data_IF_751880969660
#
_entry.id   IF_751880969660
#
_cell.length_a   1.000
_cell.length_b   1.000
_cell.length_c   1.000
_cell.angle_alpha   90.00
_cell.angle_beta   90.00
_cell.angle_gamma   90.00
#
_symmetry.space_group_name_H-M   'P 1'
#
loop_
_entity.id
_entity.type
_entity.pdbx_description
1 polymer ?
#
# COMPACT_ATOMS: atom_id res chain seq x y z
N UNK A 1 29.81 40.33 -26.11
CA UNK A 1 29.01 40.69 -25.33
C UNK A 1 27.84 39.88 -25.15
N UNK A 2 27.45 38.84 -24.30
CA UNK A 2 26.67 37.54 -24.21
C UNK A 2 25.24 38.29 -23.67
N UNK A 3 24.09 38.64 -24.22
CA UNK A 3 22.79 38.14 -23.39
C UNK A 3 22.75 36.59 -23.39
N UNK A 4 22.62 36.00 -22.09
CA UNK A 4 22.43 35.32 -21.43
C UNK A 4 20.38 34.82 -21.61
N UNK A 5 20.18 33.78 -22.40
CA UNK A 5 18.72 33.61 -22.54
C UNK A 5 18.70 32.35 -20.96
N UNK A 6 17.78 32.67 -19.98
CA UNK A 6 17.63 32.02 -18.88
C UNK A 6 16.64 30.95 -19.23
N UNK A 7 16.39 30.06 -20.03
CA UNK A 7 15.56 28.81 -20.00
C UNK A 7 15.59 27.80 -18.97
N UNK A 8 13.84 28.62 -18.62
CA UNK A 8 13.55 27.62 -17.01
C UNK A 8 13.03 26.35 -17.63
N UNK A 9 13.88 25.51 -16.89
CA UNK A 9 13.66 24.25 -16.88
C UNK A 9 12.21 23.57 -16.48
N UNK A 10 11.47 23.27 -17.47
CA UNK A 10 9.84 22.40 -17.99
C UNK A 10 10.34 21.73 -16.89
N UNK A 11 9.65 21.61 -16.17
CA UNK A 11 8.99 19.91 -15.10
C UNK A 11 8.92 19.00 -15.80
N UNK A 12 9.48 17.77 -15.72
CA UNK A 12 9.59 16.30 -16.71
C UNK A 12 8.30 15.68 -16.08
N UNK A 13 7.18 16.42 -16.77
CA UNK A 13 5.67 15.16 -16.18
C UNK A 13 5.84 14.14 -16.87
N UNK A 14 6.53 12.75 -15.95
CA UNK A 14 6.47 11.62 -16.49
C UNK A 14 4.89 10.67 -16.85
N UNK A 15 4.98 10.23 -17.65
CA UNK A 15 4.17 9.57 -18.65
C UNK A 15 3.16 8.71 -18.14
N UNK A 16 1.70 8.44 -18.56
CA UNK A 16 0.61 7.77 -18.06
C UNK A 16 0.31 6.32 -17.98
N UNK A 17 1.80 6.28 -17.66
CA UNK A 17 2.19 4.85 -16.61
C UNK A 17 2.61 4.90 -15.12
N UNK A 18 2.82 6.21 -15.32
CA UNK A 18 3.23 6.61 -13.57
C UNK A 18 1.99 6.15 -12.12
N UNK A 19 1.00 6.37 -13.08
CA UNK A 19 -0.08 6.64 -12.23
C UNK A 19 -0.41 5.05 -11.14
N UNK A 20 0.12 4.23 -11.95
CA UNK A 20 -0.51 3.01 -10.79
C UNK A 20 0.92 2.63 -9.99
N UNK A 21 2.42 3.03 -10.70
CA UNK A 21 3.84 2.92 -9.92
C UNK A 21 3.37 3.79 -8.63
N UNK A 22 2.58 5.15 -8.67
CA UNK A 22 3.07 6.10 -7.68
C UNK A 22 1.68 5.57 -6.68
N UNK A 23 0.77 5.01 -7.00
CA UNK A 23 -0.04 4.51 -6.18
C UNK A 23 0.33 3.70 -5.00
N UNK A 24 0.79 2.48 -5.42
CA UNK A 24 1.53 1.81 -5.09
C UNK A 24 3.15 2.50 -3.80
N UNK A 25 3.66 2.84 -4.43
CA UNK A 25 4.71 4.05 -3.62
C UNK A 25 3.43 4.73 -2.40
N UNK A 26 2.57 5.09 -2.86
CA UNK A 26 1.92 5.56 -1.29
C UNK A 26 0.99 4.96 -0.43
N UNK A 27 0.57 3.68 -0.80
CA UNK A 27 0.77 2.51 0.17
C UNK A 27 1.66 2.21 0.87
N UNK A 28 3.12 1.64 0.70
CA UNK A 28 3.55 1.37 1.31
C UNK A 28 4.17 2.63 1.87
N UNK A 29 4.60 3.53 1.72
CA UNK A 29 4.43 4.82 2.46
C UNK A 29 3.63 5.01 3.46
N UNK A 30 2.23 4.54 3.53
CA UNK A 30 1.40 4.49 4.35
C UNK A 30 1.15 3.96 5.25
N UNK A 31 1.84 2.39 5.11
CA UNK A 31 1.55 1.41 5.36
C UNK A 31 2.66 1.55 6.89
N UNK A 32 3.74 1.41 6.40
CA UNK A 32 5.22 2.24 7.26
C UNK A 32 4.03 3.16 8.45
N UNK A 33 3.81 3.97 7.99
CA UNK A 33 3.51 5.35 8.87
C UNK A 33 1.82 4.89 9.53
N UNK A 34 1.07 4.60 8.74
CA UNK A 34 0.51 3.44 10.02
C UNK A 34 0.43 2.87 11.16
N UNK A 35 1.84 2.26 10.66
CA UNK A 35 1.95 1.36 11.97
C UNK A 35 2.95 1.97 12.88
N UNK A 36 4.19 3.22 12.66
CA UNK A 36 4.88 3.94 13.18
C UNK A 36 4.32 4.84 14.25
N UNK A 37 3.18 5.51 13.71
CA UNK A 37 2.09 6.28 14.25
C UNK A 37 1.09 6.57 14.87
N UNK A 38 0.15 4.89 14.53
CA UNK A 38 -1.18 4.81 14.39
C UNK A 38 -2.23 5.56 13.77
N UNK A 39 -3.10 5.17 13.28
CA UNK A 39 -4.22 5.76 12.27
C UNK A 39 -4.16 7.08 12.59
N UNK A 40 -4.59 7.76 13.98
CA UNK A 40 -4.66 9.03 13.89
C UNK A 40 -4.00 10.14 14.14
N UNK A 41 -2.61 9.34 14.33
CA UNK A 41 -1.56 10.39 14.27
C UNK A 41 -0.63 10.59 12.50
N UNK A 42 -1.43 9.54 11.95
CA UNK A 42 -0.90 9.71 10.38
C UNK A 42 -1.56 10.79 9.90
N UNK A 43 -0.99 11.51 8.64
CA UNK A 43 -1.58 12.28 8.46
C UNK A 43 -1.19 12.81 6.34
N UNK A 44 -2.37 12.78 5.54
CA UNK A 44 -2.20 12.70 4.38
C UNK A 44 -0.70 13.70 3.96
N UNK A 45 -0.38 14.57 4.84
CA UNK A 45 0.51 15.89 4.47
C UNK A 45 1.78 14.89 4.51
N UNK A 46 2.06 14.02 5.82
CA UNK A 46 2.88 13.51 6.41
C UNK A 46 3.22 11.93 4.90
N UNK A 47 2.13 11.42 4.72
CA UNK A 47 2.65 10.29 3.51
C UNK A 47 2.97 10.93 1.88
N UNK A 48 2.15 12.61 1.49
CA UNK A 48 2.58 13.41 0.46
C UNK A 48 4.32 13.58 1.09
N UNK A 49 4.70 14.06 1.53
CA UNK A 49 5.87 14.27 2.10
C UNK A 49 7.05 13.05 1.85
N UNK A 50 6.56 12.03 2.34
CA UNK A 50 7.29 10.50 2.36
C UNK A 50 7.51 10.04 0.86
N UNK A 51 6.76 10.69 0.36
CA UNK A 51 7.16 10.07 -1.33
C UNK A 51 7.03 11.39 -2.21
N UNK A 52 7.58 11.88 -1.97
CA UNK A 52 8.05 13.75 -2.69
C UNK A 52 6.71 14.07 -3.40
N UNK A 53 5.71 14.19 -2.63
CA UNK A 53 4.07 14.77 -3.58
C UNK A 53 3.66 15.55 -3.07
N UNK A 54 2.99 16.73 -3.38
CA UNK A 54 2.26 17.54 -2.63
C UNK A 54 0.77 16.41 -2.27
N UNK A 55 0.07 17.58 -1.34
CA UNK A 55 -1.26 16.79 -0.36
C UNK A 55 -2.18 16.81 -1.94
N UNK A 56 -2.23 18.13 -2.56
CA UNK A 56 -3.33 17.98 -3.62
C UNK A 56 -2.70 17.00 -4.52
N UNK A 57 -1.48 16.80 -4.83
CA UNK A 57 -1.12 15.29 -5.73
C UNK A 57 -1.84 14.31 -5.24
N UNK A 58 -1.61 13.90 -3.90
CA UNK A 58 -1.71 12.87 -2.85
C UNK A 58 -3.33 12.22 -3.41
N UNK A 59 -3.96 13.90 -2.91
CA UNK A 59 -5.85 13.42 -3.17
C UNK A 59 -6.14 13.15 -4.61
N UNK A 60 -5.01 13.79 -5.42
CA UNK A 60 -6.00 13.11 -6.75
C UNK A 60 -5.90 11.81 -7.06
N UNK A 61 -4.89 10.43 -5.72
CA UNK A 61 -5.15 9.29 -5.68
C UNK A 61 -6.14 8.83 -4.98
N UNK A 62 -6.37 9.17 -3.79
CA UNK A 62 -7.27 8.76 -2.47
C UNK A 62 -7.67 9.86 -2.01
N UNK A 63 -9.17 9.82 -2.12
CA UNK A 63 -9.78 10.66 -1.69
C UNK A 63 -9.53 11.28 -0.13
N UNK A 64 -9.34 9.85 0.53
CA UNK A 64 -9.23 10.19 1.95
C UNK A 64 -7.77 9.33 2.84
N UNK A 65 -7.71 9.46 4.09
CA UNK A 65 -6.59 8.74 4.63
C UNK A 65 -7.34 7.31 4.71
N UNK A 66 -8.65 6.72 5.26
CA UNK A 66 -9.53 5.71 5.21
C UNK A 66 -9.34 5.28 3.94
N UNK A 67 -9.41 5.69 2.64
CA UNK A 67 -9.47 4.64 1.36
C UNK A 67 -7.77 4.36 1.65
N UNK A 68 -6.85 5.09 1.81
CA UNK A 68 -5.61 4.35 1.76
C UNK A 68 -6.10 3.47 2.79
N UNK A 69 -6.02 2.87 4.12
CA UNK A 69 -6.02 2.05 4.72
C UNK A 69 -7.34 0.69 3.84
N UNK A 70 -8.30 1.19 3.78
CA UNK A 70 -9.63 0.10 3.35
C UNK A 70 -8.59 -0.55 2.58
N UNK A 71 -7.82 0.16 1.04
CA UNK A 71 -6.87 -0.62 -0.03
C UNK A 71 -5.78 -1.46 0.31
N UNK A 72 -4.89 -0.57 1.21
CA UNK A 72 -3.87 -1.96 2.08
C UNK A 72 -4.90 -2.96 2.01
N UNK A 73 -5.92 -2.68 3.45
CA UNK A 73 -6.85 -4.15 4.16
C UNK A 73 -6.87 -4.80 2.37
N UNK A 74 -7.66 -4.57 1.61
CA UNK A 74 -8.17 -5.62 0.62
C UNK A 74 -7.33 -5.82 -0.13
N UNK A 75 -6.39 -5.58 -0.72
CA UNK A 75 -5.25 -5.72 -1.17
C UNK A 75 -4.13 -6.77 -0.64
N UNK A 76 -4.46 -6.59 0.94
CA UNK A 76 -3.71 -7.42 1.89
C UNK A 76 -4.54 -9.21 2.15
N UNK A 77 -5.83 -8.86 1.82
CA UNK A 77 -7.40 -9.93 1.67
C UNK A 77 -7.00 -10.74 0.37
N UNK A 78 -6.83 -9.55 -0.41
CA UNK A 78 -6.28 -10.33 -1.97
C UNK A 78 -5.59 -11.33 -2.16
N UNK A 79 -4.47 -10.83 -1.88
CA UNK A 79 -3.08 -11.54 -1.99
C UNK A 79 -3.16 -12.97 -1.44
N UNK A 80 -4.01 -12.96 0.29
CA UNK A 80 -4.22 -14.14 0.85
C UNK A 80 -5.30 -15.03 0.67
N UNK A 81 -5.66 -14.60 -0.34
CA UNK A 81 -7.36 -15.04 -1.23
C UNK A 81 -6.95 -15.98 -2.09
N UNK A 82 -5.71 -15.49 -2.88
CA UNK A 82 -5.04 -15.35 -4.16
C UNK A 82 -4.32 -17.21 -3.63
N UNK A 83 -3.55 -16.81 -2.76
CA UNK A 83 -2.81 -18.06 -2.18
C UNK A 83 -3.58 -19.40 -1.51
N UNK A 84 -4.59 -19.27 -0.70
CA UNK A 84 -5.69 -20.22 -0.82
C UNK A 84 -6.33 -20.74 -1.66
N UNK A 85 -6.68 -19.85 -2.90
CA UNK A 85 -7.17 -20.82 -4.41
C UNK A 85 -6.14 -21.22 -4.30
N UNK A 86 -5.40 -21.43 -4.62
CA UNK A 86 -3.84 -21.99 -5.08
C UNK A 86 -3.91 -23.45 -4.13
N UNK A 87 -4.11 -23.45 -3.01
CA UNK A 87 -3.80 -24.73 -1.99
C UNK A 87 -4.72 -25.42 -2.16
N UNK A 88 -6.40 -24.71 -2.68
CA UNK A 88 -7.57 -25.23 -2.64
C UNK A 88 -7.73 -26.04 -3.56
N UNK A 89 -7.24 -25.62 -5.07
CA UNK A 89 -6.98 -26.28 -6.24
C UNK A 89 -6.14 -27.67 -6.74
N UNK A 90 -5.40 -28.23 -5.33
CA UNK A 90 -4.46 -29.08 -5.11
C UNK A 90 -5.12 -30.25 -4.73
N UNK A 91 -4.50 -31.28 -4.99
CA UNK A 91 -5.46 -33.02 -4.42
C UNK A 91 -5.19 -33.21 -3.43
N UNK A 92 -4.46 -33.17 -2.79
CA UNK A 92 -3.61 -33.43 -1.09
C UNK A 92 -4.74 -33.45 -0.56
N UNK A 93 -4.51 -34.17 0.39
CA UNK A 93 -5.43 -34.38 1.48
C UNK A 93 -6.16 -33.21 2.13
N UNK A 94 -7.42 -33.03 2.59
CA UNK A 94 -8.31 -31.48 2.85
C UNK A 94 -7.39 -31.30 4.29
N UNK A 95 -7.14 -32.04 4.92
CA UNK A 95 -6.56 -31.75 6.65
C UNK A 95 -4.73 -31.09 5.81
N UNK A 96 -4.40 -31.72 5.32
CA UNK A 96 -3.16 -31.23 4.38
C UNK A 96 -3.16 -29.73 3.54
N UNK A 97 -4.36 -29.81 2.93
CA UNK A 97 -4.73 -28.13 2.45
C UNK A 97 -4.83 -27.24 3.56
N UNK A 98 -6.29 -27.90 4.63
CA UNK A 98 -6.06 -26.77 5.74
C UNK A 98 -4.67 -26.25 6.33
N UNK A 99 -4.22 -27.23 6.61
CA UNK A 99 -3.17 -26.57 7.35
C UNK A 99 -1.65 -25.96 6.39
N UNK A 100 -1.53 -26.14 5.25
CA UNK A 100 -0.72 -25.07 4.46
C UNK A 100 -1.60 -23.87 4.53
N UNK A 101 -2.80 -24.44 4.47
CA UNK A 101 -3.60 -22.33 4.79
C UNK A 101 -3.19 -22.07 5.94
N UNK A 102 -3.36 -22.33 6.74
CA UNK A 102 -3.10 -21.70 8.04
C UNK A 102 -1.59 -21.72 8.43
N UNK A 103 -0.78 -22.41 7.66
CA UNK A 103 0.92 -22.21 7.26
C UNK A 103 1.10 -20.65 6.69
N UNK A 104 0.58 -20.53 5.67
CA UNK A 104 0.22 -19.66 4.69
C UNK A 104 0.10 -18.24 5.25
N UNK A 105 -0.91 -17.95 6.69
CA UNK A 105 -1.55 -17.14 7.41
C UNK A 105 -0.25 -16.28 7.89
N UNK A 106 0.49 -17.37 8.54
CA UNK A 106 1.42 -17.40 9.34
C UNK A 106 2.41 -16.68 8.29
N UNK A 107 3.34 -17.32 7.55
CA UNK A 107 4.16 -16.69 6.53
C UNK A 107 4.26 -14.98 6.02
N UNK A 108 2.63 -15.53 5.48
CA UNK A 108 2.36 -13.64 5.13
C UNK A 108 2.33 -13.10 6.26
N UNK A 109 2.11 -13.41 7.24
CA UNK A 109 2.50 -11.92 8.64
C UNK A 109 4.07 -11.75 8.69
N UNK A 110 4.91 -12.69 8.52
CA UNK A 110 6.47 -12.48 8.73
C UNK A 110 6.75 -11.64 7.17
N UNK A 111 6.25 -12.23 5.80
CA UNK A 111 6.49 -11.77 4.97
C UNK A 111 6.26 -10.28 4.68
N UNK A 112 4.99 -9.57 5.40
CA UNK A 112 4.33 -8.44 5.22
C UNK A 112 3.84 -7.90 6.64
N UNK A 113 4.84 -7.83 7.88
CA UNK A 113 4.52 -7.40 9.10
C UNK A 113 3.62 -6.18 9.37
N UNK A 114 3.54 -5.26 8.13
CA UNK A 114 2.87 -3.90 8.12
C UNK A 114 1.36 -3.86 7.89
N UNK A 115 1.34 -4.81 6.42
CA UNK A 115 -0.24 -4.83 6.25
C UNK A 115 -1.10 -6.02 6.99
N UNK A 116 -0.10 -6.88 7.55
CA UNK A 116 -0.66 -7.98 7.84
C UNK A 116 -1.01 -7.10 9.67
N UNK A 117 -0.78 -5.94 10.25
CA UNK A 117 -0.84 -5.94 11.17
C UNK A 117 -1.84 -4.92 10.94
N UNK A 118 -1.95 -3.80 10.11
CA UNK A 118 -3.06 -3.48 9.65
C UNK A 118 -4.77 -4.04 9.18
N UNK A 119 -4.26 -5.47 8.57
CA UNK A 119 -5.32 -5.75 8.07
C UNK A 119 -6.22 -6.55 9.52
N UNK A 120 -5.41 -7.03 10.31
CA UNK A 120 -5.76 -7.95 11.18
C UNK A 120 -5.57 -7.19 12.82
N UNK A 121 -4.98 -6.41 13.23
CA UNK A 121 -4.43 -5.91 14.26
C UNK A 121 -5.10 -4.59 14.49
N UNK A 122 -5.53 -3.88 13.43
CA UNK A 122 -5.97 -2.45 13.75
C UNK A 122 -7.30 -2.62 14.40
N UNK A 123 -7.32 -1.62 15.31
CA UNK A 123 -8.69 -1.54 16.12
C UNK A 123 -9.79 -1.49 14.88
N UNK A 124 -11.26 -1.51 14.95
CA UNK A 124 -12.00 -1.14 14.55
C UNK A 124 -12.38 0.50 14.13
N UNK A 125 -12.47 0.97 13.16
CA UNK A 125 -12.56 2.68 13.56
C UNK A 125 -14.01 2.89 13.26
N UNK A 126 -14.30 2.68 14.50
CA UNK A 126 -15.81 3.67 14.49
C UNK A 126 -16.15 5.30 14.05
#
# INVERSE_FOLDING_TARGET
MSVSTTSASRSNRKAKGDGHERRAEILTAAERIFVESGYDGATIRKIADEVGLSSTALYMHFSDKGEILNEICRNTFERLAERNRGILADTAPALTRLRRIAEGYVDFGFEHPNAYRLAYLTPTIE
#
